data_IF_314281418137
#
_entry.id   IF_314281418137
#
_cell.length_a   1.000
_cell.length_b   1.000
_cell.length_c   1.000
_cell.angle_alpha   90.00
_cell.angle_beta   90.00
_cell.angle_gamma   90.00
#
_symmetry.space_group_name_H-M   'P 1'
#
loop_
_entity.id
_entity.type
_entity.pdbx_description
1 polymer ?
#
# COMPACT_ATOMS: atom_id res chain seq x y z
N UNK A 1 16.39 -6.89 3.15
CA UNK A 1 15.29 -5.59 2.08
C UNK A 1 14.32 -6.23 1.55
N UNK A 2 12.95 -6.61 1.17
CA UNK A 2 12.22 -7.30 0.15
C UNK A 2 12.04 -6.21 -1.50
N UNK A 3 12.50 -6.97 -2.12
CA UNK A 3 13.43 -6.17 -3.27
C UNK A 3 12.39 -6.03 -4.26
N UNK A 4 11.91 -5.11 -5.10
CA UNK A 4 10.49 -4.75 -6.26
C UNK A 4 11.52 -5.60 -7.77
N UNK A 5 10.42 -5.82 -8.95
CA UNK A 5 11.19 -6.38 -9.87
C UNK A 5 11.78 -7.21 -10.03
N UNK A 6 11.26 -8.66 -9.72
CA UNK A 6 12.00 -9.86 -9.47
C UNK A 6 12.26 -10.54 -10.76
N UNK A 7 11.75 -10.45 -11.63
CA UNK A 7 11.52 -11.22 -12.80
C UNK A 7 12.64 -10.37 -14.33
N UNK A 8 13.01 -9.25 -13.87
CA UNK A 8 13.33 -8.51 -14.51
C UNK A 8 15.06 -7.67 -14.15
N UNK A 9 15.37 -7.80 -14.99
CA UNK A 9 17.11 -6.88 -14.75
C UNK A 9 17.22 -5.41 -14.60
N UNK A 10 17.83 -5.17 -13.26
CA UNK A 10 17.19 -3.91 -13.10
C UNK A 10 19.08 -3.13 -12.72
N UNK A 11 18.85 -1.61 -13.36
CA UNK A 11 20.13 -1.12 -13.56
C UNK A 11 20.61 -0.62 -12.30
N UNK A 12 19.12 -0.12 -11.45
CA UNK A 12 19.21 0.41 -9.85
C UNK A 12 18.04 -0.70 -9.29
N UNK A 13 18.57 -1.37 -8.72
CA UNK A 13 17.32 -2.66 -7.51
C UNK A 13 16.62 -1.23 -6.99
N UNK A 14 15.09 -1.73 -6.63
CA UNK A 14 14.38 -1.10 -5.96
C UNK A 14 13.88 -2.09 -4.91
N UNK A 15 13.55 -1.37 -3.81
CA UNK A 15 13.07 -2.57 -2.64
C UNK A 15 11.45 -1.36 -1.65
N UNK A 16 10.57 -2.43 -0.89
CA UNK A 16 10.10 -1.93 -0.99
C UNK A 16 9.52 -0.88 -0.10
N UNK A 17 10.45 -0.45 0.83
CA UNK A 17 10.99 0.55 1.74
C UNK A 17 11.34 2.16 0.96
N UNK A 18 11.95 1.71 -0.42
CA UNK A 18 11.81 2.84 -0.72
C UNK A 18 10.87 3.49 -2.12
N UNK A 19 10.10 2.14 -2.62
CA UNK A 19 9.16 2.51 -3.35
C UNK A 19 7.85 3.45 -2.24
N UNK A 20 7.81 2.53 -1.13
CA UNK A 20 6.52 3.20 -0.20
C UNK A 20 7.11 4.58 0.32
N UNK A 21 8.34 4.99 0.28
CA UNK A 21 8.73 6.51 0.77
C UNK A 21 8.39 7.37 -0.31
N UNK A 22 8.57 6.78 -1.54
CA UNK A 22 8.07 7.73 -2.98
C UNK A 22 6.64 7.59 -3.10
N UNK A 23 6.23 6.24 -2.68
CA UNK A 23 4.23 6.50 -2.98
C UNK A 23 3.91 7.38 -2.18
N UNK A 24 4.57 7.53 -0.83
CA UNK A 24 3.68 8.51 0.52
C UNK A 24 4.21 9.90 0.22
N UNK A 25 5.19 10.25 -0.61
CA UNK A 25 5.57 11.66 -1.13
C UNK A 25 4.20 12.24 -2.31
N UNK A 26 4.34 11.27 -3.49
CA UNK A 26 3.69 11.41 -4.55
C UNK A 26 1.97 11.78 -4.01
N UNK A 27 1.42 10.71 -3.21
CA UNK A 27 0.48 10.50 -2.95
C UNK A 27 -0.25 11.64 -1.51
N UNK A 28 0.45 12.13 -0.87
CA UNK A 28 0.85 13.30 0.04
C UNK A 28 0.41 14.68 -1.63
N UNK A 29 1.35 14.50 -2.13
CA UNK A 29 1.34 15.37 -3.45
C UNK A 29 -0.08 15.72 -4.33
N UNK A 30 -0.16 14.75 -4.61
CA UNK A 30 -1.65 14.39 -5.27
C UNK A 30 -2.77 14.90 -4.34
N UNK A 31 -3.05 14.70 -2.83
CA UNK A 31 -3.54 14.88 -2.19
C UNK A 31 -3.88 16.76 -1.88
N UNK A 32 -2.64 17.16 -2.07
CA UNK A 32 -2.48 18.66 -1.33
C UNK A 32 -3.11 19.19 -2.99
N UNK A 33 -2.61 18.99 -3.83
CA UNK A 33 -3.05 19.39 -5.25
C UNK A 33 -4.76 19.33 -5.70
N UNK A 34 -5.16 18.63 -4.87
CA UNK A 34 -6.35 17.90 -5.58
C UNK A 34 -7.17 19.04 -4.77
N UNK A 35 -6.72 19.16 -3.22
CA UNK A 35 -7.19 20.02 -2.03
C UNK A 35 -7.42 21.50 -2.84
N UNK A 36 -5.97 21.87 -3.24
CA UNK A 36 -5.96 23.48 -3.68
C UNK A 36 -5.99 23.64 -4.76
N UNK A 37 -6.55 22.86 -5.65
CA UNK A 37 -6.57 23.09 -7.32
C UNK A 37 -7.92 23.31 -8.04
N UNK A 38 -8.37 21.73 -7.27
CA UNK A 38 -9.89 20.74 -7.47
C UNK A 38 -10.82 20.87 -6.26
N UNK A 39 -10.92 21.36 -5.51
CA UNK A 39 -11.91 21.67 -4.34
C UNK A 39 -11.74 20.38 -3.58
N UNK A 40 -10.97 19.50 -3.63
CA UNK A 40 -11.10 18.38 -2.86
C UNK A 40 -11.08 18.70 -1.22
N UNK A 41 -11.27 17.78 -0.50
CA UNK A 41 -11.39 17.76 0.96
C UNK A 41 -10.72 16.74 2.09
N UNK A 42 -9.55 15.99 1.65
CA UNK A 42 -9.08 14.63 1.83
C UNK A 42 -7.78 14.75 2.59
N UNK A 43 -7.66 14.24 3.59
CA UNK A 43 -6.65 14.46 4.32
C UNK A 43 -5.20 13.72 3.98
N UNK A 44 -4.44 15.15 3.53
CA UNK A 44 -3.21 14.40 2.86
C UNK A 44 -1.90 13.69 3.49
N UNK A 45 -2.48 14.45 4.70
CA UNK A 45 -1.11 13.66 6.14
C UNK A 45 -1.25 12.25 6.15
N UNK A 46 -2.95 12.19 6.62
CA UNK A 46 -3.22 10.64 6.32
C UNK A 46 -3.32 9.81 5.66
N UNK A 47 -3.63 10.25 4.16
CA UNK A 47 -2.73 9.37 2.95
C UNK A 47 -1.55 9.46 2.91
N UNK A 48 -0.62 10.17 3.02
CA UNK A 48 0.89 9.96 2.93
C UNK A 48 0.83 9.13 4.36
N UNK A 49 0.46 8.21 5.44
CA UNK A 49 0.33 7.79 6.33
C UNK A 49 0.01 6.34 5.80
N UNK A 50 -1.10 6.27 5.13
CA UNK A 50 -1.61 4.94 4.19
C UNK A 50 -0.79 4.74 3.43
N UNK A 51 -0.20 5.69 2.28
CA UNK A 51 0.71 5.33 1.17
C UNK A 51 2.47 4.69 1.96
N UNK A 52 2.83 5.16 3.97
CA UNK A 52 3.68 4.28 3.94
C UNK A 52 3.77 2.89 4.21
N UNK A 53 2.08 2.70 4.57
CA UNK A 53 1.78 1.15 5.18
C UNK A 53 1.81 0.26 3.83
N UNK A 54 1.02 0.77 2.79
CA UNK A 54 0.35 0.07 1.45
C UNK A 54 0.85 -1.15 1.28
N UNK A 55 1.92 -1.20 1.16
CA UNK A 55 2.70 -2.51 0.95
C UNK A 55 3.41 -3.40 2.45
N UNK A 56 3.19 -3.08 3.07
CA UNK A 56 3.54 -3.46 4.86
C UNK A 56 3.63 -4.67 4.69
N UNK A 57 2.22 -5.46 4.24
CA UNK A 57 2.32 -6.70 4.36
C UNK A 57 3.27 -7.85 3.12
N UNK A 58 4.12 -7.32 2.34
CA UNK A 58 5.01 -7.56 1.55
C UNK A 58 6.22 -8.18 2.37
N UNK A 59 6.60 -7.94 3.66
CA UNK A 59 7.14 -8.27 4.40
C UNK A 59 7.16 -9.90 4.79
N UNK A 60 5.94 -10.70 4.67
CA UNK A 60 5.40 -11.50 4.95
C UNK A 60 5.46 -12.52 3.54
N UNK A 61 4.39 -11.77 2.59
CA UNK A 61 4.08 -12.40 1.35
C UNK A 61 5.72 -12.23 0.02
N UNK A 62 6.31 -11.35 0.34
CA UNK A 62 7.27 -10.98 -0.27
C UNK A 62 6.63 -10.49 -1.86
N UNK A 63 7.52 -9.35 -2.52
CA UNK A 63 6.92 -8.70 -3.64
C UNK A 63 6.59 -9.70 -4.74
N UNK A 64 5.00 -9.10 -5.47
CA UNK A 64 4.18 -9.89 -5.83
C UNK A 64 4.20 -9.31 -7.31
N UNK A 65 4.76 -10.04 -8.43
CA UNK A 65 4.56 -9.38 -9.70
C UNK A 65 3.17 -9.07 -10.26
N UNK A 66 3.22 -7.53 -10.98
CA UNK A 66 1.94 -7.07 -11.38
C UNK A 66 1.77 -8.23 -12.38
N UNK A 67 2.30 -8.53 -13.54
CA UNK A 67 1.98 -9.45 -14.49
C UNK A 67 1.17 -11.05 -13.86
N UNK A 68 1.77 -11.44 -13.21
CA UNK A 68 1.19 -12.30 -11.98
C UNK A 68 -0.04 -12.53 -11.31
N UNK A 69 0.01 -10.92 -10.93
CA UNK A 69 -1.38 -10.69 -9.91
C UNK A 69 -2.68 -10.53 -10.91
N UNK A 70 -2.47 -10.14 -12.05
CA UNK A 70 -3.33 -10.03 -12.95
C UNK A 70 -3.34 -11.24 -14.20
N UNK A 71 -3.12 -12.11 -14.10
CA UNK A 71 -2.58 -13.15 -15.28
C UNK A 71 -4.12 -13.56 -15.70
N UNK A 72 -5.32 -14.09 -14.37
CA UNK A 72 -6.29 -14.07 -14.84
C UNK A 72 -7.05 -13.89 -13.42
N UNK A 73 -8.48 -13.56 -13.63
CA UNK A 73 -9.30 -13.48 -12.34
C UNK A 73 -9.26 -14.76 -11.40
N UNK A 74 -9.12 -16.09 -11.16
CA UNK A 74 -9.06 -16.22 -10.19
C UNK A 74 -7.75 -16.18 -9.59
N UNK A 75 -6.38 -15.87 -10.61
CA UNK A 75 -5.12 -15.60 -9.82
C UNK A 75 -5.04 -14.41 -9.23
N UNK A 76 -5.75 -13.34 -9.58
CA UNK A 76 -6.01 -12.14 -8.78
C UNK A 76 -6.79 -12.38 -7.35
N UNK A 77 -8.09 -13.44 -7.66
CA UNK A 77 -8.36 -13.64 -6.27
C UNK A 77 -7.71 -14.10 -5.38
N UNK A 78 -7.24 -15.42 -5.45
CA UNK A 78 -6.04 -15.64 -5.14
C UNK A 78 -4.96 -15.21 -4.16
N UNK A 79 -4.25 -13.88 -4.77
CA UNK A 79 -3.40 -13.20 -4.70
C UNK A 79 -4.24 -12.06 -3.38
N UNK A 80 -4.66 -11.17 -3.95
CA UNK A 80 -6.14 -10.93 -2.67
C UNK A 80 -6.50 -11.26 -1.25
N UNK A 81 -6.75 -12.90 -1.32
CA UNK A 81 -6.95 -13.77 -0.30
C UNK A 81 -5.57 -13.54 0.55
N UNK A 82 -4.21 -14.40 0.08
CA UNK A 82 -3.14 -14.32 0.44
C UNK A 82 -2.76 -12.70 0.88
N UNK A 83 -2.89 -11.75 0.22
CA UNK A 83 -2.61 -9.96 1.04
C UNK A 83 -3.30 -9.89 2.30
N UNK A 84 -5.07 -10.16 2.14
CA UNK A 84 -5.48 -9.96 3.67
C UNK A 84 -5.14 -10.95 4.69
N UNK A 85 -4.93 -12.40 4.46
CA UNK A 85 -4.07 -12.99 5.22
C UNK A 85 -2.61 -12.22 5.86
N UNK A 86 -1.94 -12.01 4.46
CA UNK A 86 -0.86 -11.19 5.67
C UNK A 86 -0.96 -9.84 6.13
N UNK A 87 -2.12 -9.01 6.04
CA UNK A 87 -2.20 -7.82 6.38
C UNK A 87 -2.86 -8.29 7.89
N UNK A 88 -3.82 -9.16 8.04
CA UNK A 88 -4.26 -9.73 9.53
C UNK A 88 -3.27 -10.58 10.50
N UNK A 89 -2.46 -11.13 9.72
CA UNK A 89 -1.00 -11.41 10.70
C UNK A 89 -0.46 -10.91 11.12
N UNK A 90 -0.15 -9.56 10.29
CA UNK A 90 0.69 -7.66 10.53
C UNK A 90 -0.08 -7.17 11.47
N UNK A 91 -1.27 -7.13 11.52
CA UNK A 91 -2.41 -6.70 12.89
C UNK A 91 -2.02 -7.51 13.89
N UNK A 92 -2.04 -8.51 13.69
CA UNK A 92 -2.10 -9.81 15.39
C UNK A 92 -0.47 -9.40 15.81
N UNK A 93 0.59 -9.42 15.32
CA UNK A 93 1.32 -8.97 15.65
C UNK A 93 1.82 -7.78 16.74
N UNK A 94 0.90 -6.38 16.36
CA UNK A 94 0.66 -5.30 16.85
C UNK A 94 0.11 -5.77 18.46
N UNK A 95 0.63 -5.04 19.70
CA UNK A 95 0.14 -5.09 21.02
C UNK A 95 -1.45 -4.94 20.86
N UNK A 96 -2.05 -5.32 21.92
CA UNK A 96 -3.76 -5.10 21.92
C UNK A 96 -3.97 -3.68 21.77
N UNK A 97 -3.43 -2.90 22.70
CA UNK A 97 -3.09 -1.76 23.63
C UNK A 97 -2.71 -0.48 22.11
N UNK A 98 -2.37 -1.01 21.14
CA UNK A 98 -2.29 -0.18 20.11
C UNK A 98 -2.56 -0.43 18.86
N UNK A 99 -3.66 -1.81 18.71
CA UNK A 99 -3.97 -2.08 17.11
C UNK A 99 -5.14 -1.70 17.01
N UNK A 100 -5.66 -0.53 17.55
CA UNK A 100 -6.82 0.67 16.71
C UNK A 100 -5.91 1.46 15.91
N UNK A 101 -4.74 1.44 16.52
CA UNK A 101 -3.93 2.75 15.98
C UNK A 101 -3.35 2.41 14.00
N UNK A 102 -3.07 0.97 14.31
CA UNK A 102 -2.19 0.56 13.30
C UNK A 102 -3.44 -0.07 12.16
N UNK A 103 -4.35 -0.84 12.75
CA UNK A 103 -4.83 -1.87 12.20
C UNK A 103 -5.62 -1.63 10.83
N UNK A 104 -5.92 -0.25 11.03
CA UNK A 104 -6.58 0.92 9.83
C UNK A 104 -5.62 1.54 8.90
N UNK A 105 -4.14 0.91 9.48
CA UNK A 105 -3.42 1.51 8.20
C UNK A 105 -2.48 0.39 7.48
N UNK A 106 -3.39 -0.86 7.90
CA UNK A 106 -2.35 -2.02 7.49
C UNK A 106 -3.43 -2.63 6.83
N UNK A 107 -4.79 -2.72 6.78
CA UNK A 107 -6.08 -3.05 6.43
C UNK A 107 -6.71 -2.06 5.72
N UNK A 108 -6.56 -2.15 4.41
CA UNK A 108 -7.16 -1.10 3.21
C UNK A 108 -8.79 -1.31 3.21
N UNK A 109 -9.40 -2.52 4.02
CA UNK A 109 -10.96 -2.35 4.34
C UNK A 109 -11.28 -0.71 4.86
N UNK A 110 -10.74 -0.26 5.48
CA UNK A 110 -10.64 1.17 6.73
C UNK A 110 -10.63 2.57 5.61
N UNK A 111 -10.01 2.15 4.59
CA UNK A 111 -9.57 3.55 3.25
C UNK A 111 -11.12 3.84 3.12
N UNK A 112 -11.31 5.17 3.15
CA UNK A 112 -12.43 5.64 1.87
C UNK A 112 -12.11 5.24 0.56
N UNK A 113 -12.95 5.10 0.00
CA UNK A 113 -12.77 5.29 -1.55
C UNK A 113 -11.55 6.29 -2.43
N UNK A 114 -12.02 7.29 -1.94
CA UNK A 114 -11.30 8.61 -2.26
C UNK A 114 -9.78 8.53 -1.66
N UNK A 115 -9.35 8.27 -0.70
CA UNK A 115 -7.90 7.81 -0.08
C UNK A 115 -6.87 6.51 -0.86
N UNK A 116 -8.28 5.43 -1.02
CA UNK A 116 -7.55 4.19 -1.91
C UNK A 116 -7.49 4.76 -3.39
N UNK A 117 -8.18 6.08 -3.81
CA UNK A 117 -7.96 6.22 -5.46
C UNK A 117 -6.34 7.20 -5.12
N UNK A 118 -6.66 7.49 -4.11
CA UNK A 118 -5.38 8.71 -4.60
C UNK A 118 -4.18 8.07 -4.15
N UNK A 119 -3.90 6.99 -3.24
CA UNK A 119 -2.69 5.76 -3.20
C UNK A 119 -2.55 4.93 -4.24
N UNK A 120 -3.30 4.60 -4.82
CA UNK A 120 -3.48 3.83 -5.94
C UNK A 120 -2.91 4.35 -7.58
N UNK A 121 -3.22 6.10 -7.65
CA UNK A 121 -2.57 6.77 -8.60
C UNK A 121 -1.37 7.22 -8.46
N UNK A 122 -0.44 7.37 -6.94
CA UNK A 122 0.90 7.58 -6.51
C UNK A 122 1.63 6.47 -7.41
#
# INVERSE_FOLDING_TARGET
>A
LINRWPLMRNVRPENVSEHSLQVAMVAHALAAIKNRKFGGQVNAERIALLAMYHDASAVLTGDLPTPLKYFNSQIAQEYKAIEKIAQQKLVDMVPDELRDIFEPLIDEHHYSEEEQSIVKQA
#
